data_IF_108988538237
#
_entry.id   IF_108988538237
#
_cell.length_a   1.000
_cell.length_b   1.000
_cell.length_c   1.000
_cell.angle_alpha   90.00
_cell.angle_beta   90.00
_cell.angle_gamma   90.00
#
_symmetry.space_group_name_H-M   'P 1'
#
loop_
_entity.id
_entity.type
_entity.pdbx_description
1 polymer ?
#
# COMPACT_ATOMS: atom_id res chain seq x y z
N UNK A 1 -7.28 -0.23 4.46
CA UNK A 1 -8.18 -1.87 4.23
C UNK A 1 -7.97 -2.01 2.53
N UNK A 2 -7.86 -1.34 1.47
CA UNK A 2 -7.94 -1.85 0.64
C UNK A 2 -6.74 -2.03 -0.50
N UNK A 3 -6.66 -3.56 -0.60
CA UNK A 3 -5.12 -3.77 -0.98
C UNK A 3 -4.87 -3.86 -2.09
N UNK A 4 -5.80 -3.17 -3.69
CA UNK A 4 -5.61 -2.86 -4.83
C UNK A 4 -4.78 -1.12 -4.32
N UNK A 5 -5.48 -0.30 -3.62
CA UNK A 5 -4.90 0.83 -3.39
C UNK A 5 -3.30 0.78 -2.59
N UNK A 6 -3.42 -0.17 -1.47
CA UNK A 6 -2.11 -0.20 -1.29
C UNK A 6 -1.03 -0.70 -2.21
N UNK A 7 -1.49 -1.45 -3.39
CA UNK A 7 -0.48 -2.31 -4.67
C UNK A 7 -0.36 -1.00 -5.27
N UNK A 8 -1.22 -0.47 -5.24
CA UNK A 8 -1.19 0.73 -6.87
C UNK A 8 -0.05 2.08 -5.96
N UNK A 9 -0.88 2.15 -5.11
CA UNK A 9 0.02 3.74 -4.32
C UNK A 9 1.80 3.32 -3.95
N UNK A 10 2.39 1.90 -4.07
CA UNK A 10 3.28 1.33 -3.96
C UNK A 10 4.32 1.42 -5.36
N UNK A 11 3.83 0.99 -6.44
CA UNK A 11 4.14 1.25 -7.60
C UNK A 11 3.53 2.19 -8.73
N UNK A 12 2.90 3.12 -7.89
CA UNK A 12 1.83 3.91 -8.94
C UNK A 12 1.94 5.51 -8.69
N UNK A 13 1.28 6.54 -9.23
CA UNK A 13 0.61 7.78 -8.15
C UNK A 13 -0.81 6.96 -8.15
N UNK A 14 -1.45 7.26 -7.33
CA UNK A 14 -3.27 7.68 -7.00
C UNK A 14 -3.63 9.00 -7.61
N UNK A 15 -5.16 8.16 -8.37
CA UNK A 15 -5.43 9.53 -9.14
C UNK A 15 -6.06 10.62 -8.27
N UNK A 16 -5.99 11.83 -8.72
CA UNK A 16 -6.33 13.16 -7.67
C UNK A 16 -7.77 12.81 -7.27
N UNK A 17 -8.48 12.84 -8.25
CA UNK A 17 -10.19 12.24 -7.80
C UNK A 17 -10.37 11.47 -6.50
N UNK A 18 -9.31 10.18 -5.89
CA UNK A 18 -9.74 9.75 -4.87
C UNK A 18 -8.99 10.59 -3.59
N UNK A 19 -8.89 11.80 -3.80
CA UNK A 19 -8.53 12.82 -2.89
C UNK A 19 -9.36 13.66 -2.79
N UNK A 20 -9.64 14.18 -1.37
CA UNK A 20 -10.55 15.88 -0.65
C UNK A 20 -9.45 16.36 -0.05
N UNK A 21 -10.09 17.52 0.41
CA UNK A 21 -8.96 18.56 0.80
C UNK A 21 -9.18 18.99 2.05
N UNK A 22 -8.77 18.78 3.19
CA UNK A 22 -8.80 19.43 4.89
C UNK A 22 -7.87 20.40 4.37
N UNK A 23 -8.21 21.25 4.91
CA UNK A 23 -7.39 22.81 5.87
C UNK A 23 -6.29 22.70 4.42
N UNK A 24 -6.44 22.68 3.30
CA UNK A 24 -5.16 22.63 2.09
C UNK A 24 -4.68 21.42 2.15
N UNK A 25 -4.60 20.17 2.84
CA UNK A 25 -4.12 19.01 2.61
C UNK A 25 -4.69 17.95 2.03
N UNK A 26 -4.39 17.28 1.63
CA UNK A 26 -4.98 16.18 0.65
C UNK A 26 -4.99 14.97 1.61
N UNK A 27 -6.09 14.58 1.57
CA UNK A 27 -6.80 13.12 2.82
C UNK A 27 -6.92 11.89 1.36
N UNK A 28 -7.19 11.11 1.25
CA UNK A 28 -8.08 9.55 0.81
C UNK A 28 -9.38 9.93 1.15
N UNK A 29 -10.61 9.95 0.13
CA UNK A 29 -11.43 10.24 0.47
C UNK A 29 -11.97 9.10 1.17
N UNK A 30 -11.52 7.78 0.57
CA UNK A 30 -12.43 6.32 1.13
C UNK A 30 -11.18 5.99 2.21
N UNK A 31 -10.59 6.71 2.74
CA UNK A 31 -9.99 6.27 4.34
C UNK A 31 -10.88 6.02 5.23
N UNK A 32 -10.38 5.08 6.04
CA UNK A 32 -11.19 4.57 7.61
C UNK A 32 -10.75 5.97 8.31
N UNK A 33 -9.55 6.73 8.17
CA UNK A 33 -9.43 7.81 9.05
C UNK A 33 -8.48 8.82 8.51
N UNK A 34 -8.26 10.13 9.22
CA UNK A 34 -6.75 10.19 8.37
C UNK A 34 -6.19 11.16 9.45
N UNK A 35 -5.11 11.64 9.20
CA UNK A 35 -4.10 12.11 10.61
C UNK A 35 -3.30 13.21 9.60
N UNK A 36 -3.42 14.25 9.91
CA UNK A 36 -2.87 15.68 9.42
C UNK A 36 -1.71 16.02 10.81
N UNK A 37 0.03 15.54 10.06
CA UNK A 37 0.80 15.53 11.24
C UNK A 37 1.67 17.05 10.44
N UNK A 38 1.85 17.89 11.93
CA UNK A 38 3.45 19.00 11.27
C UNK A 38 4.84 17.62 11.63
N UNK A 39 5.54 18.23 10.66
CA UNK A 39 6.60 17.42 10.25
C UNK A 39 8.03 18.06 10.64
N UNK A 40 8.91 17.37 11.21
CA UNK A 40 10.54 17.61 11.57
C UNK A 40 11.39 16.82 11.01
N UNK A 41 12.22 17.19 10.11
CA UNK A 41 13.01 16.12 8.90
C UNK A 41 14.38 16.36 9.77
N UNK A 42 14.89 15.07 9.65
CA UNK A 42 16.18 15.03 10.19
C UNK A 42 17.22 13.94 8.86
N UNK A 43 17.21 15.03 8.37
CA UNK A 43 17.69 14.57 6.97
C UNK A 43 19.37 13.66 7.16
N UNK A 44 19.50 12.29 7.02
CA UNK A 44 20.61 11.75 6.92
C UNK A 44 21.38 11.34 5.44
N UNK A 45 22.16 10.46 5.03
CA UNK A 45 22.57 10.82 3.77
C UNK A 45 21.68 9.39 2.87
N UNK A 46 21.42 8.56 3.44
CA UNK A 46 20.36 7.28 2.25
C UNK A 46 19.15 7.47 3.11
N UNK A 47 18.37 7.68 4.15
CA UNK A 47 17.64 7.76 4.87
C UNK A 47 17.50 8.97 5.90
N UNK A 48 15.88 9.40 5.44
CA UNK A 48 15.37 10.71 6.80
C UNK A 48 14.32 9.67 7.31
N UNK A 49 15.21 10.96 8.83
CA UNK A 49 14.02 10.36 9.88
C UNK A 49 13.21 11.41 9.77
N UNK A 50 11.91 11.62 10.13
CA UNK A 50 10.69 12.53 10.17
C UNK A 50 9.56 12.73 11.81
N UNK A 51 10.44 13.02 12.51
CA UNK A 51 8.92 13.55 13.69
C UNK A 51 8.25 13.92 13.23
N UNK A 52 6.84 13.12 13.71
CA UNK A 52 5.36 13.84 13.56
C UNK A 52 4.61 14.27 14.68
N UNK A 53 4.07 15.53 14.79
CA UNK A 53 2.78 15.67 15.57
C UNK A 53 1.64 15.65 15.42
N UNK A 54 0.84 15.03 15.71
CA UNK A 54 -0.77 15.55 15.13
C UNK A 54 -1.22 16.70 15.53
N UNK A 55 -2.23 17.61 14.47
CA UNK A 55 -2.26 18.26 14.42
C UNK A 55 -4.03 18.03 14.16
N UNK A 56 -4.39 17.61 13.24
CA UNK A 56 -5.92 17.48 13.29
C UNK A 56 -5.86 16.00 13.13
N UNK A 57 -6.81 15.40 13.27
CA UNK A 57 -7.25 13.96 12.55
C UNK A 57 -9.10 13.22 12.66
N UNK A 58 -9.60 12.64 12.06
CA UNK A 58 -10.93 12.02 12.10
C UNK A 58 -11.27 10.66 11.36
N UNK A 59 -12.03 10.03 11.89
CA UNK A 59 -12.62 8.71 11.71
C UNK A 59 -13.59 9.22 11.38
N UNK A 60 -13.19 8.74 9.59
CA UNK A 60 -14.65 8.98 9.11
C UNK A 60 -15.44 7.39 9.15
N UNK A 61 -15.27 6.66 9.27
CA UNK A 61 -16.08 4.81 9.23
C UNK A 61 -14.98 3.93 10.36
N UNK A 62 -15.83 3.42 10.65
CA UNK A 62 -15.46 2.32 11.77
C UNK A 62 -15.69 0.99 10.96
N UNK A 63 -14.92 -0.48 10.59
CA UNK A 63 -14.95 -1.19 9.90
C UNK A 63 -14.44 -2.53 10.68
N UNK A 64 -15.25 -3.82 11.17
CA UNK A 64 -14.57 -4.70 11.79
C UNK A 64 -13.98 -5.41 10.71
N UNK A 65 -12.46 -5.81 10.70
CA UNK A 65 -11.79 -6.80 9.26
C UNK A 65 -11.34 -8.12 9.74
N UNK A 66 -11.89 -8.88 10.02
CA UNK A 66 -11.70 -10.33 10.11
C UNK A 66 -10.00 -10.14 9.73
N UNK A 67 -9.16 -11.22 10.13
CA UNK A 67 -7.74 -11.62 10.13
C UNK A 67 -7.90 -12.26 8.59
N UNK A 68 -7.10 -11.77 7.70
CA UNK A 68 -6.83 -12.09 6.62
C UNK A 68 -5.67 -12.60 5.90
N UNK A 69 -5.15 -13.68 5.97
CA UNK A 69 -3.50 -14.03 5.32
C UNK A 69 -3.51 -13.28 3.85
N UNK A 70 -4.51 -13.83 3.36
CA UNK A 70 -4.42 -13.23 1.67
C UNK A 70 -4.30 -11.55 1.61
N UNK A 71 -4.87 -10.53 2.36
CA UNK A 71 -4.81 -9.66 2.90
C UNK A 71 -3.48 -9.23 3.17
N UNK A 72 -2.86 -9.84 4.14
CA UNK A 72 -1.47 -9.93 4.47
C UNK A 72 -0.35 -10.16 3.34
N UNK A 73 -0.57 -11.31 2.49
CA UNK A 73 -0.27 -11.27 1.76
C UNK A 73 0.22 -10.66 0.24
N UNK A 74 -0.88 -9.80 0.47
CA UNK A 74 -0.33 -8.77 -0.64
C UNK A 74 0.21 -7.65 -0.14
N UNK A 75 0.42 -7.60 1.11
CA UNK A 75 1.21 -6.37 1.36
C UNK A 75 2.77 -6.77 1.59
N UNK A 76 2.93 -7.99 1.87
CA UNK A 76 4.52 -8.89 1.67
C UNK A 76 4.83 -8.60 0.21
N UNK A 77 3.96 -8.75 -0.59
CA UNK A 77 4.27 -9.23 -2.41
C UNK A 77 4.16 -7.47 -2.56
N UNK A 78 3.89 -6.53 -2.22
CA UNK A 78 3.71 -5.19 -2.48
C UNK A 78 5.71 -5.06 -1.82
N UNK A 79 6.11 -5.02 -1.20
CA UNK A 79 7.15 -4.88 -0.26
C UNK A 79 8.14 -5.26 -1.39
N UNK A 80 7.75 -6.83 -1.82
CA UNK A 80 8.91 -7.86 -2.48
C UNK A 80 8.60 -6.71 -4.10
N UNK A 81 7.96 -6.24 -4.51
CA UNK A 81 7.90 -5.47 -6.04
C UNK A 81 8.22 -4.19 -6.09
N UNK A 82 8.38 -3.25 -5.06
CA UNK A 82 9.05 -2.35 -4.85
C UNK A 82 10.31 -2.49 -5.07
N UNK A 83 10.97 -3.51 -4.38
CA UNK A 83 12.43 -4.21 -4.10
C UNK A 83 12.84 -4.54 -5.89
N UNK A 84 12.11 -5.55 -6.22
CA UNK A 84 11.91 -6.09 -7.91
C UNK A 84 12.30 -4.52 -8.76
N UNK A 85 10.87 -3.30 -8.47
CA UNK A 85 11.67 -2.59 -9.43
C UNK A 85 12.48 -1.89 -9.58
N UNK A 86 13.14 -1.52 -8.19
CA UNK A 86 14.37 -1.09 -8.29
C UNK A 86 15.50 -1.63 -8.12
N UNK A 87 15.28 -3.22 -7.87
CA UNK A 87 17.05 -3.93 -8.25
C UNK A 87 16.78 -4.77 -9.16
N UNK A 88 15.73 -5.10 -9.22
CA UNK A 88 15.75 -6.81 -10.44
C UNK A 88 15.58 -7.79 -10.56
N UNK A 89 16.16 -8.17 -8.78
CA UNK A 89 16.50 -9.55 -8.73
C UNK A 89 15.70 -10.20 -8.69
N UNK A 90 15.36 -11.79 -9.09
CA UNK A 90 14.93 -12.58 -9.50
C UNK A 90 14.36 -13.38 -7.87
N UNK A 91 15.10 -13.49 -7.03
CA UNK A 91 14.38 -13.75 -5.77
C UNK A 91 13.36 -13.19 -4.96
N UNK A 92 13.12 -11.36 -5.47
CA UNK A 92 11.70 -11.00 -5.17
C UNK A 92 10.66 -11.77 -6.06
N UNK A 93 10.82 -11.61 -7.14
CA UNK A 93 9.59 -12.51 -8.43
C UNK A 93 9.35 -13.58 -7.44
N UNK A 94 10.35 -14.56 -7.13
CA UNK A 94 9.76 -15.62 -6.31
C UNK A 94 9.38 -15.85 -4.86
N UNK A 95 9.36 -14.47 -4.09
CA UNK A 95 8.96 -14.01 -2.98
C UNK A 95 7.32 -13.93 -3.20
N UNK A 96 7.21 -12.75 -4.39
CA UNK A 96 5.88 -12.23 -4.93
C UNK A 96 5.25 -13.76 -5.43
N UNK A 97 5.64 -14.88 -6.01
CA UNK A 97 4.92 -16.04 -6.03
C UNK A 97 4.75 -16.63 -5.29
N UNK A 98 5.14 -16.82 -4.19
CA UNK A 98 4.82 -17.51 -2.95
C UNK A 98 3.92 -16.58 -2.56
N UNK A 99 3.82 -15.45 -2.34
CA UNK A 99 2.47 -14.58 -1.49
C UNK A 99 1.42 -15.00 -1.96
N UNK A 100 1.77 -14.60 -3.51
CA UNK A 100 0.25 -14.95 -4.65
C UNK A 100 -0.11 -16.36 -4.01
N UNK A 101 0.52 -17.42 -4.03
CA UNK A 101 -0.15 -18.85 -3.64
C UNK A 101 -1.11 -18.58 -2.49
N UNK A 102 -0.71 -17.93 -1.36
CA UNK A 102 -0.98 -17.77 0.33
C UNK A 102 -2.59 -16.46 -0.70
N UNK A 103 -2.50 -15.70 -1.58
CA UNK A 103 -3.54 -15.38 -1.54
C UNK A 103 -4.90 -15.57 -2.47
N UNK A 104 -4.45 -16.80 -3.28
CA UNK A 104 -5.06 -17.57 -4.18
C UNK A 104 -6.08 -18.86 -3.24
N UNK A 105 -5.37 -18.91 -2.02
CA UNK A 105 -5.94 -19.83 -0.59
C UNK A 105 -6.88 -19.39 0.04
N UNK A 106 -6.46 -18.05 0.18
CA UNK A 106 -7.13 -17.32 1.73
C UNK A 106 -7.63 -15.83 1.25
N UNK A 107 -7.32 -15.10 -0.34
CA UNK A 107 -7.66 -14.25 -0.17
C UNK A 107 -9.46 -13.93 -1.16
N UNK A 108 -9.97 -13.00 -1.03
CA UNK A 108 -11.42 -12.85 -1.48
C UNK A 108 -10.80 -12.12 -3.09
N UNK A 109 -11.93 -11.70 -3.57
CA UNK A 109 -12.19 -10.90 -4.56
C UNK A 109 -10.97 -9.94 -5.24
N UNK A 110 -11.15 -8.90 -4.07
CA UNK A 110 -10.55 -7.67 -3.61
C UNK A 110 -8.82 -8.01 -3.56
N UNK A 111 -8.07 -9.06 -3.02
CA UNK A 111 -6.63 -9.20 -2.61
C UNK A 111 -6.46 -9.92 -4.14
N UNK A 112 -7.21 -11.34 -4.97
CA UNK A 112 -6.74 -11.52 -5.85
C UNK A 112 -6.70 -10.32 -6.82
N UNK A 113 -7.56 -9.23 -7.36
CA UNK A 113 -7.63 -8.33 -8.04
C UNK A 113 -6.29 -7.57 -8.02
N UNK A 114 -6.03 -7.08 -6.53
CA UNK A 114 -4.92 -6.85 -6.08
C UNK A 114 -3.22 -7.36 -6.54
N UNK A 115 -3.31 -8.79 -6.34
CA UNK A 115 -2.05 -9.76 -7.09
C UNK A 115 -2.30 -9.01 -9.13
N UNK A 116 -3.29 -9.48 -9.27
CA UNK A 116 -3.31 -9.07 -11.02
C UNK A 116 -2.75 -7.34 -11.59
N UNK A 117 -3.33 -6.74 -10.44
CA UNK A 117 -2.78 -5.20 -10.72
C UNK A 117 -1.61 -5.03 -10.22
N UNK A 118 -0.83 -5.94 -9.17
CA UNK A 118 0.65 -6.33 -8.89
C UNK A 118 1.81 -6.68 -10.05
N UNK A 119 0.95 -7.50 -10.96
CA UNK A 119 1.72 -8.52 -11.72
C UNK A 119 1.63 -7.26 -12.74
N UNK A 120 0.51 -7.14 -13.57
CA UNK A 120 1.15 -5.72 -14.52
C UNK A 120 1.46 -4.77 -14.25
N UNK A 121 1.51 -3.88 -12.85
CA UNK A 121 2.36 -3.01 -12.73
C UNK A 121 4.02 -3.38 -12.90
N UNK A 122 4.25 -4.54 -12.37
CA UNK A 122 5.63 -5.08 -12.43
C UNK A 122 5.80 -5.60 -13.71
N UNK A 123 5.05 -5.60 -14.87
CA UNK A 123 5.24 -6.42 -16.41
C UNK A 123 5.49 -7.49 -16.30
N UNK A 124 4.92 -8.34 -15.13
CA UNK A 124 5.26 -9.84 -14.74
C UNK A 124 4.05 -10.26 -15.25
N UNK A 125 3.39 -11.56 -16.11
CA UNK A 125 2.81 -12.65 -16.10
C UNK A 125 2.18 -13.11 -15.19
N UNK A 126 1.10 -12.92 -14.53
CA UNK A 126 0.76 -13.96 -13.41
C UNK A 126 0.46 -15.29 -13.20
#
# INVERSE_FOLDING_TARGET
DDPALFVKSALSDVEPERFKFIDGFPVLEQALGWVIFDCECRRGENISVVELSPVRGEINRRAIEPVNRGFNAVIEAAVHATRYVGLKEQEYLRHIEYSNTIVQKCGGAREKEAMRLLYELIGYPE
#
